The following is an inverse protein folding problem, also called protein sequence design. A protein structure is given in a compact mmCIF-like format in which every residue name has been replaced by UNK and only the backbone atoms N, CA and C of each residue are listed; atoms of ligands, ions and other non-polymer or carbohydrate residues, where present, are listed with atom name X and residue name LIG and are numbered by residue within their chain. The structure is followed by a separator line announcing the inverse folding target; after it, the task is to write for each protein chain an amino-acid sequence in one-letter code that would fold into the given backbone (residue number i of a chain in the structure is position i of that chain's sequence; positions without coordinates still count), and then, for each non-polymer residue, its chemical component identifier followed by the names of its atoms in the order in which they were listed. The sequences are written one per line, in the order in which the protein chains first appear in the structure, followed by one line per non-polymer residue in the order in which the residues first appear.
data_IF_663162151256
#
_entry.id   IF_663162151256
#
_cell.length_a   1.000
_cell.length_b   1.000
_cell.length_c   1.000
_cell.angle_alpha   90.00
_cell.angle_beta   90.00
_cell.angle_gamma   90.00
#
_symmetry.space_group_name_H-M   'P 1'
#
loop_
_entity.id
_entity.type
_entity.pdbx_description
1 polymer ?
#
# COMPACT_ATOMS: atom_id res chain seq x y z
N UNK A 1 -25.87 72.86 43.13
CA UNK A 1 -24.59 72.33 42.24
C UNK A 1 -25.01 70.83 42.39
N UNK A 2 -25.05 70.09 41.47
CA UNK A 2 -25.68 68.63 41.37
C UNK A 2 -24.98 68.02 40.11
N UNK A 3 -23.91 67.52 40.32
CA UNK A 3 -23.14 67.13 38.51
C UNK A 3 -23.59 66.17 38.44
N UNK A 4 -24.82 65.88 37.59
CA UNK A 4 -24.66 64.63 36.32
C UNK A 4 -23.92 64.04 35.83
N UNK A 5 -22.46 63.48 35.99
CA UNK A 5 -21.88 62.63 34.78
C UNK A 5 -22.31 61.13 34.76
N UNK A 6 -22.48 61.32 33.47
CA UNK A 6 -23.22 59.77 32.59
C UNK A 6 -22.27 58.79 32.50
N UNK A 7 -22.53 57.44 32.92
CA UNK A 7 -21.60 56.45 32.90
C UNK A 7 -21.67 56.28 31.34
N UNK A 8 -20.37 56.15 30.36
CA UNK A 8 -20.40 55.75 28.89
C UNK A 8 -20.51 54.16 29.38
N UNK A 9 -21.19 53.29 28.30
CA UNK A 9 -21.12 52.16 28.50
C UNK A 9 -19.83 51.51 28.07
N UNK A 10 -19.42 50.17 28.30
CA UNK A 10 -17.84 49.96 28.00
C UNK A 10 -18.37 49.43 26.30
N UNK A 11 -16.83 49.95 25.54
CA UNK A 11 -16.87 49.49 24.24
C UNK A 11 -17.48 47.74 23.82
N UNK A 12 -18.26 47.97 23.08
CA UNK A 12 -18.51 46.43 22.81
C UNK A 12 -17.73 45.44 22.18
N UNK A 13 -17.30 44.04 22.65
CA UNK A 13 -16.12 43.98 21.60
C UNK A 13 -16.53 42.85 20.62
N UNK A 14 -15.37 43.49 19.64
CA UNK A 14 -15.51 42.76 18.69
C UNK A 14 -16.60 41.42 18.45
N UNK A 15 -17.32 41.32 17.51
CA UNK A 15 -17.99 39.74 17.49
C UNK A 15 -16.86 38.61 17.06
N UNK A 16 -16.37 38.05 18.21
CA UNK A 16 -15.49 36.79 18.01
C UNK A 16 -16.10 35.81 16.88
N UNK A 17 -15.42 36.36 15.65
CA UNK A 17 -14.12 35.38 15.02
C UNK A 17 -15.27 34.42 14.10
N UNK A 18 -16.06 34.48 13.32
CA UNK A 18 -16.47 33.64 12.06
C UNK A 18 -15.27 32.68 11.39
N UNK A 19 -13.93 33.26 11.85
CA UNK A 19 -13.00 32.12 11.32
C UNK A 19 -12.52 31.08 12.59
N UNK A 20 -13.01 30.89 13.23
CA UNK A 20 -12.81 29.86 14.49
C UNK A 20 -13.61 28.76 13.76
N UNK A 21 -14.74 28.77 13.53
CA UNK A 21 -15.64 27.96 13.26
C UNK A 21 -15.44 27.29 11.61
N UNK A 22 -14.73 28.19 11.02
CA UNK A 22 -14.25 27.88 9.27
C UNK A 22 -12.95 27.25 9.82
N UNK A 23 -12.02 27.47 10.39
CA UNK A 23 -10.89 26.45 10.46
C UNK A 23 -11.16 24.96 11.51
N UNK A 24 -11.75 25.43 12.50
CA UNK A 24 -12.16 23.67 12.81
C UNK A 24 -13.16 22.61 11.97
N UNK A 25 -14.03 23.40 11.07
CA UNK A 25 -14.44 22.74 9.68
C UNK A 25 -13.43 22.36 8.99
N UNK A 26 -12.32 23.15 8.94
CA UNK A 26 -11.19 22.68 7.85
C UNK A 26 -10.64 21.41 8.21
N UNK A 27 -10.70 21.62 9.49
CA UNK A 27 -9.55 20.46 10.62
C UNK A 27 -10.47 19.01 10.54
N UNK A 28 -11.43 19.36 10.71
CA UNK A 28 -12.64 18.13 10.44
C UNK A 28 -12.76 17.60 9.42
N UNK A 29 -12.31 18.34 8.26
CA UNK A 29 -12.21 17.95 7.10
C UNK A 29 -11.05 17.27 6.36
N UNK A 30 -10.07 17.67 6.76
CA UNK A 30 -8.37 16.85 7.06
C UNK A 30 -8.30 15.56 7.40
N UNK A 31 -9.16 15.38 8.91
CA UNK A 31 -9.09 14.80 9.55
C UNK A 31 -9.57 13.56 8.69
N UNK A 32 -11.16 13.54 8.37
CA UNK A 32 -11.93 12.64 7.61
C UNK A 32 -10.87 12.39 6.49
N UNK A 33 -9.97 12.88 5.57
CA UNK A 33 -9.35 12.52 4.50
C UNK A 33 -8.12 11.84 5.12
N UNK A 34 -7.35 12.02 6.47
CA UNK A 34 -6.10 11.38 7.05
C UNK A 34 -6.97 10.01 7.72
N UNK A 35 -8.10 9.75 8.50
CA UNK A 35 -8.65 8.49 8.57
C UNK A 35 -8.79 7.68 7.24
N UNK A 36 -9.36 7.96 6.29
CA UNK A 36 -9.94 7.09 4.91
C UNK A 36 -8.61 6.81 4.80
N UNK A 37 -7.37 7.91 4.08
CA UNK A 37 -6.10 7.16 3.80
C UNK A 37 -5.60 6.54 4.43
N UNK A 38 -5.67 6.85 6.15
CA UNK A 38 -5.18 5.87 6.70
C UNK A 38 -5.76 4.08 6.79
N UNK A 39 -7.21 4.05 6.56
CA UNK A 39 -8.04 2.97 6.25
C UNK A 39 -7.41 2.00 5.31
N UNK A 40 -7.30 3.09 4.19
CA UNK A 40 -6.47 2.61 2.57
C UNK A 40 -5.24 2.00 3.07
N UNK A 41 -4.42 2.60 3.61
CA UNK A 41 -3.34 2.16 3.94
C UNK A 41 -3.12 1.35 5.09
N UNK A 42 -3.88 0.79 5.92
CA UNK A 42 -3.71 -1.15 6.67
C UNK A 42 -4.50 -1.71 5.41
N UNK A 43 -5.34 -1.28 4.58
CA UNK A 43 -5.64 -2.84 3.89
C UNK A 43 -4.83 -2.81 3.35
N UNK A 44 -4.21 -2.37 2.41
CA UNK A 44 -2.84 -2.27 1.60
C UNK A 44 -1.42 -3.29 2.35
N UNK A 45 -1.49 -2.34 3.58
CA UNK A 45 -0.24 -3.02 4.65
C UNK A 45 -0.57 -5.03 4.59
N UNK A 46 -1.96 -5.39 4.99
CA UNK A 46 -2.78 -6.72 5.52
C UNK A 46 -2.36 -7.41 3.53
N UNK A 47 -2.65 -7.22 2.47
CA UNK A 47 -2.18 -7.95 1.83
C UNK A 47 -0.96 -8.22 1.30
N UNK A 48 -0.23 -6.28 1.61
CA UNK A 48 1.74 -6.70 1.30
C UNK A 48 2.08 -7.59 2.49
N UNK A 49 1.64 -7.94 3.39
CA UNK A 49 2.40 -9.16 4.14
C UNK A 49 2.03 -10.39 3.56
N UNK A 50 0.93 -10.63 3.02
CA UNK A 50 0.48 -11.61 2.66
C UNK A 50 1.40 -12.12 1.36
N UNK A 51 1.87 -11.20 0.43
CA UNK A 51 3.25 -10.94 -0.76
C UNK A 51 4.49 -11.68 -0.15
N UNK A 52 4.36 -10.93 1.09
CA UNK A 52 6.03 -10.92 1.52
C UNK A 52 6.13 -12.42 2.15
N UNK A 53 4.58 -13.15 2.63
CA UNK A 53 5.08 -14.33 2.79
C UNK A 53 4.89 -15.27 2.01
N UNK A 54 4.16 -14.95 0.68
CA UNK A 54 4.25 -16.02 -0.49
C UNK A 54 5.55 -16.18 -0.90
N UNK A 55 6.19 -14.89 -1.10
CA UNK A 55 7.35 -14.65 -1.54
C UNK A 55 8.61 -15.46 -1.10
N UNK A 56 8.36 -15.20 0.41
CA UNK A 56 9.62 -15.86 1.69
C UNK A 56 9.12 -17.43 1.59
N UNK A 57 7.65 -18.15 1.15
CA UNK A 57 7.66 -19.90 0.76
C UNK A 57 8.46 -20.13 -0.41
N UNK A 58 8.12 -19.62 -1.29
CA UNK A 58 8.54 -19.87 -2.78
C UNK A 58 10.43 -19.73 -2.50
N UNK A 59 10.70 -18.24 -1.64
CA UNK A 59 12.11 -18.35 -1.75
C UNK A 59 12.76 -19.53 -0.98
N UNK A 60 12.26 -19.91 0.00
CA UNK A 60 12.78 -21.15 0.74
C UNK A 60 12.58 -22.46 0.33
N UNK A 61 11.74 -22.79 -1.07
CA UNK A 61 11.47 -23.91 -1.46
C UNK A 61 12.53 -23.97 -2.79
N UNK A 62 12.87 -22.78 -3.28
CA UNK A 62 13.78 -22.54 -4.29
C UNK A 62 15.49 -22.78 -4.02
N UNK A 63 15.97 -22.50 -2.79
CA UNK A 63 17.13 -22.65 -1.74
C UNK A 63 17.09 -24.25 -1.52
N UNK A 64 16.26 -24.96 -1.70
CA UNK A 64 16.45 -26.15 -1.70
C UNK A 64 17.40 -26.91 -2.57
N UNK A 65 17.81 -26.26 -4.11
CA UNK A 65 18.11 -26.66 -5.24
C UNK A 65 19.76 -27.14 -4.71
N UNK A 66 20.06 -26.60 -3.79
CA UNK A 66 21.72 -26.42 -3.04
C UNK A 66 21.60 -27.91 -2.23
N UNK A 67 20.88 -28.29 -2.03
CA UNK A 67 20.78 -29.58 -1.48
C UNK A 67 20.34 -31.20 -1.52
N UNK A 68 20.84 -31.07 -2.85
CA UNK A 68 20.77 -32.47 -3.57
C UNK A 68 19.17 -32.78 -4.22
N UNK A 69 18.15 -32.25 -3.66
CA UNK A 69 16.89 -33.20 -3.94
C UNK A 69 16.82 -32.68 -5.56
N UNK A 70 15.94 -33.16 -6.16
CA UNK A 70 15.43 -32.97 -7.40
C UNK A 70 14.89 -32.01 -7.65
N UNK A 71 15.47 -31.19 -8.41
CA UNK A 71 15.23 -29.80 -9.33
C UNK A 71 13.63 -29.73 -9.60
N UNK A 72 12.57 -31.00 -10.32
CA UNK A 72 11.68 -31.00 -10.13
C UNK A 72 10.74 -30.83 -8.61
N UNK A 73 10.82 -31.33 -8.35
CA UNK A 73 9.92 -31.28 -7.10
C UNK A 73 9.47 -29.62 -6.58
N UNK A 74 11.12 -29.49 -6.20
CA UNK A 74 11.16 -28.04 -5.81
C UNK A 74 10.75 -26.97 -6.88
N UNK A 75 10.31 -27.27 -8.12
CA UNK A 75 9.99 -26.30 -9.09
C UNK A 75 8.29 -26.35 -9.12
N UNK A 76 7.89 -27.42 -9.03
CA UNK A 76 6.22 -27.63 -9.17
C UNK A 76 5.81 -26.45 -7.56
N UNK A 77 6.33 -27.15 -6.36
CA UNK A 77 6.37 -26.05 -4.90
C UNK A 77 6.61 -25.02 -5.19
N UNK A 78 7.12 -24.21 -5.29
CA UNK A 78 7.78 -22.73 -6.25
C UNK A 78 6.95 -22.09 -7.24
N UNK A 79 6.21 -22.99 -8.14
CA UNK A 79 5.47 -22.88 -8.97
C UNK A 79 4.02 -22.32 -8.68
N UNK A 80 3.70 -23.32 -7.64
CA UNK A 80 2.03 -22.61 -6.97
C UNK A 80 2.17 -21.79 -6.20
N UNK A 81 3.30 -21.34 -5.88
CA UNK A 81 3.16 -20.05 -4.94
C UNK A 81 2.38 -18.85 -6.23
N UNK A 82 2.93 -18.77 -7.61
CA UNK A 82 2.93 -17.82 -8.57
C UNK A 82 1.33 -17.40 -8.77
N UNK A 83 0.43 -18.55 -8.69
CA UNK A 83 -1.06 -18.57 -8.62
C UNK A 83 -1.56 -17.82 -7.32
N UNK A 84 -0.77 -18.00 -6.33
CA UNK A 84 -1.04 -17.15 -4.59
C UNK A 84 -0.55 -15.64 -5.23
N UNK A 85 0.83 -15.06 -5.74
CA UNK A 85 0.88 -14.23 -5.72
C UNK A 85 -0.15 -13.10 -6.64
N UNK A 86 -0.21 -13.71 -7.51
CA UNK A 86 -1.52 -13.43 -8.61
C UNK A 86 -2.98 -12.63 -8.13
N UNK A 87 -3.13 -13.95 -7.39
CA UNK A 87 -4.36 -13.15 -6.72
C UNK A 87 -4.30 -12.39 -5.60
N UNK A 88 -3.05 -12.47 -5.10
CA UNK A 88 -2.21 -11.41 -4.03
C UNK A 88 -2.50 -9.81 -4.64
N UNK A 89 -1.83 -10.10 -5.94
CA UNK A 89 -2.06 -8.61 -6.98
C UNK A 89 -3.17 -8.09 -7.52
N UNK A 90 -3.67 -9.20 -7.54
CA UNK A 90 -5.17 -8.62 -8.37
C UNK A 90 -6.02 -7.84 -7.25
N UNK A 91 -5.75 -8.96 -5.64
CA UNK A 91 -6.58 -8.11 -4.32
C UNK A 91 -5.80 -6.50 -3.72
N UNK A 92 -4.62 -6.55 -4.63
CA UNK A 92 -3.97 -4.92 -4.13
C UNK A 92 -4.59 -4.12 -5.10
N UNK A 93 -4.33 -4.70 -6.79
CA UNK A 93 -5.09 -3.64 -7.78
C UNK A 93 -6.56 -3.34 -7.46
N UNK A 94 -7.51 -4.09 -6.76
CA UNK A 94 -8.31 -3.71 -6.50
C UNK A 94 -8.93 -3.07 -4.96
N UNK A 95 -7.97 -3.19 -4.33
CA UNK A 95 -7.39 -1.65 -3.13
C UNK A 95 -7.50 -0.49 -4.08
N UNK A 96 -6.81 -0.64 -5.03
CA UNK A 96 -6.04 0.89 -5.92
C UNK A 96 -7.23 1.15 -6.79
N UNK A 97 -7.92 0.29 -6.80
CA UNK A 97 -9.01 1.20 -7.93
C UNK A 97 -9.81 1.62 -7.30
N UNK A 98 -10.51 2.06 -5.99
CA UNK A 98 -11.46 2.64 -4.68
C UNK A 98 -10.40 4.02 -4.96
N UNK A 99 -8.61 4.30 -5.30
CA UNK A 99 -8.41 5.83 -5.31
C UNK A 99 -7.39 5.59 -6.41
N UNK A 100 -8.16 6.12 -7.37
CA UNK A 100 -7.95 6.18 -8.79
C UNK A 100 -6.84 7.35 -8.75
N UNK A 101 -5.43 7.35 -9.41
CA UNK A 101 -4.51 8.28 -9.26
C UNK A 101 -3.63 8.76 -8.55
N UNK A 102 -3.51 7.02 -7.22
CA UNK A 102 -2.90 7.54 -5.93
C UNK A 102 -2.24 6.28 -6.33
N UNK A 103 -1.86 5.63 -7.30
CA UNK A 103 -1.09 4.47 -7.37
C UNK A 103 0.57 4.84 -6.40
N UNK A 104 1.52 5.90 -7.11
CA UNK A 104 2.40 6.31 -6.87
C UNK A 104 2.37 6.91 -4.79
N UNK A 105 1.15 6.86 -4.40
CA UNK A 105 1.52 7.26 -3.18
C UNK A 105 1.23 6.46 -2.36
N UNK A 106 1.12 5.16 -2.69
CA UNK A 106 1.01 4.40 -1.89
C UNK A 106 2.12 2.96 -2.12
N UNK A 107 2.91 3.58 -3.41
CA UNK A 107 3.58 2.45 -4.20
C UNK A 107 4.93 1.89 -3.25
N UNK A 108 5.34 2.88 -2.15
CA UNK A 108 6.29 2.78 -1.26
C UNK A 108 6.02 1.57 -0.29
N UNK A 109 4.61 1.42 -0.27
CA UNK A 109 4.07 0.29 0.90
C UNK A 109 4.44 -1.34 0.17
N UNK A 110 4.74 -1.25 -1.12
CA UNK A 110 4.74 -2.94 -1.69
C UNK A 110 5.56 -2.61 -2.18
N UNK A 111 6.49 -1.60 -2.70
CA UNK A 111 7.62 -1.73 -3.65
C UNK A 111 8.33 -3.05 -3.64
N UNK A 112 9.02 -2.94 -2.07
CA UNK A 112 10.40 -3.74 -1.31
C UNK A 112 9.85 -5.17 -1.83
N UNK A 113 8.25 -5.59 -1.68
CA UNK A 113 7.75 -6.91 -1.87
C UNK A 113 8.19 -7.24 -3.09
N UNK A 114 7.10 -6.54 -3.99
CA UNK A 114 7.07 -6.40 -5.51
C UNK A 114 8.80 -7.19 -6.00
N UNK A 115 9.75 -6.44 -5.40
CA UNK A 115 10.84 -6.59 -6.06
C UNK A 115 11.53 -8.24 -5.59
N UNK A 116 11.44 -7.92 -4.90
CA UNK A 116 11.51 -9.62 -3.98
C UNK A 116 10.90 -10.63 -4.92
N UNK A 117 9.72 -10.31 -4.96
CA UNK A 117 8.67 -11.34 -5.85
C UNK A 117 9.34 -11.55 -7.39
N UNK A 118 9.84 -10.28 -7.84
CA UNK A 118 10.28 -10.49 -9.22
C UNK A 118 11.70 -11.28 -9.40
N UNK A 119 12.23 -10.63 -8.36
CA UNK A 119 13.78 -11.62 -7.90
C UNK A 119 13.74 -12.83 -7.77
N UNK A 120 12.44 -13.48 -6.91
CA UNK A 120 12.40 -14.97 -6.81
C UNK A 120 11.66 -15.91 -8.25
N UNK A 121 10.93 -14.67 -8.85
CA UNK A 121 10.26 -15.45 -10.02
C UNK A 121 11.12 -15.41 -11.02
N UNK A 122 12.08 -14.88 -11.81
CA UNK A 122 13.37 -14.64 -12.11
C UNK A 122 14.11 -15.88 -12.09
N UNK A 123 14.33 -15.68 -10.98
CA UNK A 123 15.15 -17.01 -10.46
C UNK A 123 14.37 -18.23 -10.59
N UNK A 124 13.15 -18.76 -10.00
CA UNK A 124 12.53 -19.61 -10.76
C UNK A 124 12.63 -19.98 -12.35
N UNK A 125 11.88 -19.05 -12.75
CA UNK A 125 12.44 -18.82 -14.38
C UNK A 125 13.71 -19.02 -14.92
N UNK A 126 14.77 -18.58 -14.10
CA UNK A 126 15.86 -19.26 -15.21
C UNK A 126 16.46 -20.51 -14.62
N UNK A 127 16.17 -21.22 -13.37
CA UNK A 127 16.26 -23.10 -13.46
C UNK A 127 15.18 -23.73 -14.35
N UNK A 128 13.82 -23.14 -14.48
CA UNK A 128 12.75 -23.88 -15.69
C UNK A 128 13.43 -23.67 -16.98
N UNK A 129 14.31 -22.99 -17.78
CA UNK A 129 14.50 -21.94 -18.98
C UNK A 129 15.55 -21.90 -18.91
N UNK A 130 17.08 -21.40 -17.93
CA UNK A 130 17.97 -21.16 -18.52
C UNK A 130 17.89 -20.00 -19.00
N UNK A 131 17.39 -19.26 -18.69
CA UNK A 131 17.19 -17.88 -19.76
C UNK A 131 16.55 -16.66 -18.42
N UNK A 132 16.85 -15.25 -18.62
CA UNK A 132 16.71 -14.23 -17.98
C UNK A 132 14.98 -14.09 -17.85
N UNK A 133 14.05 -13.62 -16.90
CA UNK A 133 12.88 -13.20 -17.43
C UNK A 133 12.28 -11.67 -17.45
N UNK A 134 11.77 -11.36 -18.77
CA UNK A 134 11.46 -10.53 -19.22
C UNK A 134 10.51 -9.87 -18.31
N UNK A 135 10.12 -8.26 -18.46
CA UNK A 135 9.23 -7.42 -17.80
C UNK A 135 7.58 -8.28 -18.00
N UNK A 136 7.82 -8.48 -19.81
CA UNK A 136 6.18 -8.87 -20.03
C UNK A 136 5.77 -9.91 -19.51
N UNK A 137 6.83 -11.23 -19.45
CA UNK A 137 6.69 -12.67 -18.84
C UNK A 137 6.50 -12.34 -17.27
N UNK A 138 7.03 -11.44 -16.74
CA UNK A 138 7.21 -10.91 -15.10
C UNK A 138 5.48 -10.59 -14.91
N UNK A 139 5.00 -9.80 -16.05
CA UNK A 139 3.32 -9.07 -16.11
C UNK A 139 2.24 -10.29 -15.80
N UNK A 140 2.54 -11.13 -17.07
CA UNK A 140 1.53 -12.38 -17.42
C UNK A 140 1.42 -13.43 -15.91
N UNK A 141 2.46 -13.79 -15.52
CA UNK A 141 2.94 -14.37 -14.60
C UNK A 141 1.83 -13.66 -12.79
N UNK A 142 2.29 -12.76 -12.83
CA UNK A 142 1.92 -11.75 -11.40
C UNK A 142 0.79 -11.17 -11.75
N UNK A 143 0.16 -10.78 -12.73
CA UNK A 143 -1.39 -10.55 -13.26
C UNK A 143 -1.14 -9.54 -13.53
N UNK A 144 -0.32 -8.37 -13.49
CA UNK A 144 -0.08 -6.75 -13.31
C UNK A 144 -0.27 -6.54 -15.23
N UNK A 145 -0.72 -7.17 -15.96
CA UNK A 145 -1.09 -6.06 -17.27
C UNK A 145 -2.37 -4.98 -17.50
#
# INVERSE_FOLDING_TARGET
MSDGNVSSPPPSMPPAINGSASMEKQFKGLLAQLEESGAIRERIKSVVMEIESAARAMHSELLLVHRSLPVPDVLEKARAQIDVLKDLYRRLSDILRECPGQYYRYHENWRSGTQTVVSVTAYLHYLEMGSLLTHGQAEEKLGCE
#
